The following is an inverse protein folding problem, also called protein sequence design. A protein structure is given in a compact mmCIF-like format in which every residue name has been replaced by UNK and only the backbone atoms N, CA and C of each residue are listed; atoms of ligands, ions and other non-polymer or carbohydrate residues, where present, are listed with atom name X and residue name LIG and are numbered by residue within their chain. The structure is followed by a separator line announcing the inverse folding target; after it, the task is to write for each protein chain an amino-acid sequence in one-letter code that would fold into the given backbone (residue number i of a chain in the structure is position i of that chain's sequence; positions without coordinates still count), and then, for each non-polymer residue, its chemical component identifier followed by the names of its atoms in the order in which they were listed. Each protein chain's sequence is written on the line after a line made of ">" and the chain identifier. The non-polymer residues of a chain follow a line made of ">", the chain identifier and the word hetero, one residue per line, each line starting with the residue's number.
data_IF_504208271313
#
_entry.id   IF_504208271313
#
_cell.length_a   1.000
_cell.length_b   1.000
_cell.length_c   1.000
_cell.angle_alpha   90.00
_cell.angle_beta   90.00
_cell.angle_gamma   90.00
#
_symmetry.space_group_name_H-M   'P 1'
#
loop_
_entity.id
_entity.type
_entity.pdbx_description
1 polymer ?
#
# COMPACT_ATOMS: atom_id res chain seq x y z
N UNK A 1 28.19 -15.46 1.20
CA UNK A 1 27.85 -14.15 1.39
C UNK A 1 26.60 -13.84 1.28
N UNK A 2 25.53 -14.19 2.66
CA UNK A 2 24.18 -13.76 3.14
C UNK A 2 24.00 -12.47 2.78
N UNK A 3 24.12 -11.39 1.55
CA UNK A 3 23.46 -10.50 1.32
C UNK A 3 22.25 -10.41 1.66
N UNK A 4 21.32 -10.30 3.01
CA UNK A 4 20.42 -10.05 3.60
C UNK A 4 19.60 -8.97 2.36
N UNK A 5 18.78 -9.24 1.83
CA UNK A 5 18.18 -7.87 0.51
C UNK A 5 16.83 -7.70 1.73
N UNK A 6 17.37 -7.20 2.93
CA UNK A 6 16.46 -6.39 3.62
C UNK A 6 15.89 -5.33 3.14
N UNK A 7 14.53 -4.94 2.96
CA UNK A 7 13.80 -3.86 2.70
C UNK A 7 14.26 -3.14 1.38
N UNK A 8 13.45 -3.87 0.38
CA UNK A 8 13.53 -3.02 -0.93
C UNK A 8 12.69 -2.08 -0.51
N UNK A 9 11.53 -2.08 -0.28
CA UNK A 9 10.32 -1.47 0.30
C UNK A 9 10.12 -1.22 1.24
N UNK A 10 10.15 0.48 1.83
CA UNK A 10 9.57 1.20 2.68
C UNK A 10 8.27 1.87 2.66
N UNK A 11 7.40 1.58 3.86
CA UNK A 11 5.90 1.84 4.25
C UNK A 11 5.81 3.19 5.06
N UNK A 12 5.36 4.37 5.09
CA UNK A 12 4.98 4.76 6.24
C UNK A 12 3.55 5.24 6.15
N UNK A 13 2.82 5.50 7.31
CA UNK A 13 1.36 5.92 7.67
C UNK A 13 1.60 6.73 8.89
N UNK A 14 1.66 7.61 8.39
CA UNK A 14 1.62 9.23 9.59
C UNK A 14 2.91 8.52 10.32
N UNK A 15 2.64 8.27 11.57
CA UNK A 15 3.93 8.33 12.43
C UNK A 15 4.59 6.63 12.41
N UNK A 16 3.65 5.76 11.62
CA UNK A 16 3.90 4.12 11.47
C UNK A 16 4.45 3.99 10.66
N UNK A 17 6.06 3.43 10.71
CA UNK A 17 6.90 2.95 9.58
C UNK A 17 7.31 1.37 9.68
N UNK A 18 7.11 1.21 8.26
CA UNK A 18 7.42 -0.32 8.48
C UNK A 18 8.27 -0.98 6.90
N UNK A 19 8.65 -2.36 6.97
CA UNK A 19 9.10 -2.72 5.51
C UNK A 19 8.38 -3.99 5.08
N UNK A 20 6.86 -3.74 4.39
CA UNK A 20 6.19 -4.57 3.65
C UNK A 20 7.51 -5.41 2.83
N UNK A 21 6.64 -6.74 2.73
CA UNK A 21 7.47 -7.81 1.27
C UNK A 21 6.93 -7.21 0.01
N UNK A 22 5.74 -6.57 -0.18
CA UNK A 22 5.54 -5.89 -1.41
C UNK A 22 4.56 -4.98 -1.17
N UNK A 23 4.59 -3.99 -1.96
CA UNK A 23 3.86 -2.47 -1.96
C UNK A 23 4.07 -2.19 -3.28
N UNK A 24 2.30 -2.14 -3.93
CA UNK A 24 1.88 -1.41 -5.28
C UNK A 24 1.42 -0.05 -5.29
N UNK A 25 1.61 1.00 -6.09
CA UNK A 25 1.38 2.31 -5.74
C UNK A 25 0.28 1.93 -7.25
N UNK A 26 -0.87 2.91 -7.69
CA UNK A 26 -1.48 2.90 -8.73
C UNK A 26 -2.36 3.88 -8.85
N UNK A 27 -2.00 4.68 -10.05
CA UNK A 27 -2.44 6.15 -10.34
C UNK A 27 -3.21 5.64 -11.43
N UNK A 28 -4.55 5.57 -11.60
CA UNK A 28 -5.11 5.91 -13.07
C UNK A 28 -6.23 6.52 -13.33
N UNK A 29 -6.74 6.86 -14.49
CA UNK A 29 -7.80 7.78 -14.80
C UNK A 29 -8.59 7.20 -15.88
N UNK A 30 -10.00 7.62 -15.75
CA UNK A 30 -10.77 6.84 -16.30
C UNK A 30 -11.18 7.50 -17.79
N UNK A 31 -11.00 6.97 -18.71
CA UNK A 31 -11.00 7.41 -20.14
C UNK A 31 -12.41 7.04 -20.87
N UNK A 32 -13.12 7.39 -21.88
CA UNK A 32 -14.21 7.19 -22.78
C UNK A 32 -13.65 6.28 -23.35
N UNK A 33 -14.49 5.63 -24.64
CA UNK A 33 -14.11 4.33 -25.49
C UNK A 33 -13.29 5.02 -26.56
N UNK A 34 -13.04 6.15 -26.66
CA UNK A 34 -12.58 7.54 -27.65
C UNK A 34 -11.17 7.72 -27.12
N UNK A 35 -10.67 7.41 -25.92
CA UNK A 35 -9.80 7.99 -24.98
C UNK A 35 -9.36 8.73 -24.34
N UNK A 36 -10.86 10.04 -24.15
CA UNK A 36 -11.15 11.13 -23.86
C UNK A 36 -11.24 10.76 -22.34
N UNK A 37 -10.41 11.73 -21.52
CA UNK A 37 -10.77 11.90 -20.18
C UNK A 37 -12.05 12.17 -19.53
N UNK A 38 -12.75 11.12 -18.74
CA UNK A 38 -14.09 11.21 -17.98
C UNK A 38 -13.56 12.00 -16.67
N UNK A 39 -14.13 13.64 -16.55
CA UNK A 39 -14.28 14.28 -15.69
C UNK A 39 -13.19 14.17 -14.51
N UNK A 40 -13.40 14.63 -13.16
CA UNK A 40 -12.32 14.26 -12.10
C UNK A 40 -12.70 12.78 -11.99
N UNK A 41 -12.08 11.98 -12.51
CA UNK A 41 -11.86 10.57 -12.68
C UNK A 41 -10.17 10.29 -12.17
N UNK A 42 -9.75 10.84 -11.57
CA UNK A 42 -8.20 10.68 -11.06
C UNK A 42 -8.15 9.87 -9.71
N UNK A 43 -7.92 8.66 -9.95
CA UNK A 43 -7.90 7.58 -8.58
C UNK A 43 -6.59 7.41 -8.48
N UNK A 44 -5.88 7.12 -7.30
CA UNK A 44 -5.05 6.96 -6.63
C UNK A 44 -4.86 5.45 -5.25
N UNK A 45 -4.51 4.48 -5.43
CA UNK A 45 -3.96 3.65 -4.61
C UNK A 45 -3.24 2.97 -4.17
N UNK A 46 -2.99 2.50 -3.36
CA UNK A 46 -1.67 2.01 -2.44
C UNK A 46 -1.85 0.50 -1.91
N UNK A 47 -1.41 -0.52 -1.91
CA UNK A 47 -1.79 -2.08 -1.92
C UNK A 47 -1.09 -2.79 -1.23
N UNK A 48 -0.46 -3.20 0.14
CA UNK A 48 0.63 -3.35 1.02
C UNK A 48 0.30 -4.64 1.66
N UNK A 49 1.16 -5.62 1.28
CA UNK A 49 1.25 -7.10 2.06
C UNK A 49 2.60 -7.19 2.73
N UNK A 50 2.36 -7.85 3.69
CA UNK A 50 2.95 -7.68 4.94
C UNK A 50 2.93 -9.08 5.30
N UNK A 51 4.07 -9.99 5.97
CA UNK A 51 3.97 -11.33 6.63
C UNK A 51 3.77 -11.00 8.31
N UNK A 52 2.76 -11.35 8.56
CA UNK A 52 2.48 -11.05 9.68
C UNK A 52 3.31 -12.02 11.36
N UNK A 53 4.01 -12.76 10.74
CA UNK A 53 5.11 -13.60 11.44
C UNK A 53 6.64 -13.10 11.90
N UNK A 54 6.56 -11.95 10.53
CA UNK A 54 7.72 -11.38 10.77
C UNK A 54 7.76 -10.20 11.78
N UNK A 55 7.65 -10.01 13.11
CA UNK A 55 7.80 -8.67 13.86
C UNK A 55 9.09 -7.98 14.31
N UNK A 56 10.03 -8.36 13.07
CA UNK A 56 11.36 -7.43 12.43
C UNK A 56 10.80 -6.57 11.51
N UNK A 57 9.92 -6.41 10.57
CA UNK A 57 9.17 -5.88 9.67
C UNK A 57 8.21 -4.93 9.95
N UNK A 58 7.37 -5.27 10.92
CA UNK A 58 6.23 -4.52 11.50
C UNK A 58 5.92 -5.28 12.77
N UNK A 59 6.04 -4.36 14.14
CA UNK A 59 6.05 -4.66 15.35
C UNK A 59 4.69 -5.00 15.73
N UNK A 60 4.47 -5.82 17.18
CA UNK A 60 2.51 -5.91 16.96
C UNK A 60 1.84 -4.28 17.72
N UNK A 61 2.50 -3.33 18.12
CA UNK A 61 2.17 -2.05 18.69
C UNK A 61 2.03 -1.77 17.17
N UNK A 62 2.97 -1.29 15.89
CA UNK A 62 2.86 -0.90 14.54
C UNK A 62 1.30 -1.41 14.21
N UNK A 63 0.80 -2.40 14.13
CA UNK A 63 -0.32 -3.36 13.89
C UNK A 63 -1.35 -2.56 14.24
N UNK A 64 -1.24 -2.67 15.83
CA UNK A 64 -2.42 -2.21 16.82
C UNK A 64 -3.01 -0.08 16.39
N UNK A 65 -1.28 0.32 16.06
CA UNK A 65 -1.70 1.47 15.78
C UNK A 65 -2.04 2.02 14.10
N UNK A 66 -2.21 0.81 13.23
CA UNK A 66 -2.26 1.09 11.92
C UNK A 66 -4.38 0.58 11.88
N UNK A 67 -3.82 -0.71 13.03
CA UNK A 67 -5.60 -1.29 12.99
C UNK A 67 -6.80 0.25 13.43
N UNK A 68 -6.22 0.66 14.29
CA UNK A 68 -6.61 1.65 15.71
C UNK A 68 -6.85 3.21 14.14
N UNK A 69 -6.24 3.27 13.34
CA UNK A 69 -5.87 4.49 12.14
C UNK A 69 -6.98 3.55 11.37
N UNK A 70 -7.22 2.60 10.83
CA UNK A 70 -8.21 2.11 9.86
C UNK A 70 -9.68 1.96 10.22
N UNK A 71 -9.65 2.32 11.43
CA UNK A 71 -10.97 2.03 12.42
C UNK A 71 -11.65 3.31 13.08
N UNK A 72 -10.58 4.24 13.16
CA UNK A 72 -11.04 5.90 13.28
C UNK A 72 -12.14 6.49 11.97
N UNK A 73 -13.11 6.96 12.98
CA UNK A 73 -14.56 7.58 12.46
C UNK A 73 -14.25 9.23 12.00
N UNK A 74 -13.20 9.65 12.21
CA UNK A 74 -13.09 10.70 11.73
C UNK A 74 -12.31 10.81 10.26
N UNK A 75 -12.02 9.03 9.76
CA UNK A 75 -11.20 9.40 8.20
C UNK A 75 -10.35 10.76 7.97
N UNK A 76 -9.73 11.64 8.92
CA UNK A 76 -8.99 12.07 9.04
C UNK A 76 -7.22 11.47 8.08
N UNK A 77 -7.51 12.09 7.07
CA UNK A 77 -6.35 11.83 6.17
C UNK A 77 -4.88 12.30 6.82
N UNK A 78 -3.99 11.00 6.71
CA UNK A 78 -2.88 10.49 7.49
C UNK A 78 -2.03 10.72 6.02
N UNK A 79 -0.56 11.45 6.31
CA UNK A 79 0.19 11.57 5.48
C UNK A 79 0.79 10.05 5.02
N UNK A 80 1.15 9.75 3.68
CA UNK A 80 1.52 8.38 3.68
C UNK A 80 2.93 8.65 3.00
N UNK A 81 4.04 7.63 2.55
CA UNK A 81 5.25 7.56 1.88
C UNK A 81 5.18 6.19 1.31
N UNK A 82 5.59 5.66 0.66
CA UNK A 82 6.07 4.51 -0.22
C UNK A 82 7.32 4.76 -1.01
N UNK A 83 8.38 4.43 -0.07
CA UNK A 83 9.81 4.56 -0.40
C UNK A 83 10.27 3.23 -1.28
N UNK A 84 10.93 3.28 -2.44
CA UNK A 84 11.25 2.01 -3.14
C UNK A 84 12.57 1.95 -3.04
N UNK A 85 13.66 1.17 -2.78
CA UNK A 85 15.17 1.35 -2.74
C UNK A 85 15.44 0.14 -4.12
N UNK A 86 16.98 0.51 -4.21
CA UNK A 86 17.74 -0.31 -5.19
C UNK A 86 18.02 -1.94 -4.31
N UNK A 87 18.40 -3.12 -5.26
CA UNK A 87 18.04 -4.13 -4.48
C UNK A 87 19.28 -4.58 -3.18
N UNK A 88 20.29 -4.03 -3.61
CA UNK A 88 21.13 -3.12 -2.66
C UNK A 88 20.43 -2.62 -1.17
N UNK A 89 19.45 -2.42 -1.38
CA UNK A 89 18.94 -1.55 0.27
C UNK A 89 19.18 0.54 0.19
N UNK A 90 20.40 0.27 -0.32
CA UNK A 90 21.20 1.74 -0.14
C UNK A 90 20.87 2.86 -0.50
N UNK A 91 20.23 2.44 -1.63
CA UNK A 91 19.80 3.75 -2.79
C UNK A 91 18.25 3.78 -2.93
N UNK A 92 17.63 5.31 -2.66
CA UNK A 92 16.21 5.26 -3.36
C UNK A 92 15.93 5.13 -4.75
N UNK A 93 15.17 4.73 -5.14
CA UNK A 93 14.80 4.89 -6.48
C UNK A 93 13.68 5.83 -6.79
N UNK A 94 12.69 5.70 -6.23
CA UNK A 94 11.90 6.45 -5.87
C UNK A 94 10.76 6.64 -4.74
N UNK A 95 10.24 8.08 -4.45
CA UNK A 95 9.38 7.82 -3.26
C UNK A 95 7.87 8.72 -3.73
N UNK A 96 6.72 7.77 -3.56
CA UNK A 96 5.24 8.26 -3.24
C UNK A 96 5.08 8.53 -2.07
N UNK A 97 4.73 10.22 -2.24
CA UNK A 97 4.13 10.78 -0.67
C UNK A 97 2.28 11.34 -1.26
N UNK A 98 1.83 11.19 -0.62
CA UNK A 98 0.73 11.40 -1.06
C UNK A 98 -0.45 12.05 0.68
N UNK A 99 -1.65 12.71 1.06
CA UNK A 99 -2.43 12.06 1.72
C UNK A 99 -3.51 11.07 1.56
N UNK A 100 -3.64 10.12 2.56
CA UNK A 100 -4.97 9.17 2.06
C UNK A 100 -4.93 8.82 3.60
N UNK A 101 -6.17 7.49 3.52
CA UNK A 101 -6.25 6.55 4.87
C UNK A 101 -6.26 5.59 4.36
N UNK A 102 -6.54 4.09 5.28
CA UNK A 102 -6.94 2.81 4.80
C UNK A 102 -7.97 2.57 5.14
N UNK A 103 -8.06 2.35 3.27
CA UNK A 103 -9.26 1.27 3.34
C UNK A 103 -10.07 0.18 3.36
N UNK A 104 -9.02 -0.72 3.73
CA UNK A 104 -8.69 -1.65 3.71
C UNK A 104 -8.16 -2.63 4.79
N UNK A 105 -8.39 -3.27 5.79
CA UNK A 105 -7.64 -3.63 6.57
C UNK A 105 -7.63 -4.88 6.94
N UNK A 106 -7.13 -6.27 6.16
CA UNK A 106 -7.22 -7.91 6.31
C UNK A 106 -6.12 -8.18 6.68
N UNK A 107 -6.83 -9.36 7.66
CA UNK A 107 -5.87 -10.49 7.70
C UNK A 107 -6.35 -11.71 7.23
N UNK A 108 -5.19 -12.62 6.54
CA UNK A 108 -5.49 -13.78 5.92
C UNK A 108 -4.96 -14.98 6.36
N UNK A 109 -4.60 -16.32 5.86
CA UNK A 109 -4.19 -16.96 5.69
C UNK A 109 -4.10 -17.61 4.56
N UNK A 110 -3.00 -17.39 3.59
CA UNK A 110 -3.39 -17.73 2.10
C UNK A 110 -3.60 -19.19 1.52
N UNK A 111 -4.61 -19.41 0.76
CA UNK A 111 -4.61 -21.40 0.94
C UNK A 111 -3.87 -21.64 0.15
N UNK A 112 -3.61 -23.00 0.17
CA UNK A 112 -2.57 -23.35 -0.38
C UNK A 112 -2.83 -24.01 -1.92
N UNK A 113 -2.42 -23.03 -2.71
CA UNK A 113 -2.72 -22.83 -4.26
C UNK A 113 -2.66 -21.73 -4.70
N UNK A 114 -2.59 -20.74 -3.78
CA UNK A 114 -2.47 -19.03 -4.08
C UNK A 114 -4.38 -18.53 -4.92
N UNK A 115 -4.77 -18.54 -3.50
CA UNK A 115 -6.37 -17.76 -3.93
C UNK A 115 -5.60 -15.80 -4.38
N UNK A 116 -6.39 -15.67 -5.38
CA UNK A 116 -6.36 -14.22 -5.80
C UNK A 116 -7.20 -13.54 -5.28
N UNK A 117 -6.62 -12.85 -4.31
CA UNK A 117 -7.37 -11.62 -3.54
C UNK A 117 -8.16 -10.89 -4.23
N UNK A 118 -9.85 -11.60 -4.28
CA UNK A 118 -10.85 -10.43 -4.43
C UNK A 118 -11.25 -9.36 -3.47
N UNK A 119 -10.11 -8.19 -3.22
CA UNK A 119 -10.63 -7.00 -2.65
C UNK A 119 -11.85 -7.11 -2.84
N UNK A 120 -12.80 -6.90 -1.82
CA UNK A 120 -14.42 -6.28 -2.06
C UNK A 120 -14.39 -4.86 -2.22
N UNK A 121 -14.47 -4.49 -3.41
CA UNK A 121 -15.24 -2.92 -3.74
C UNK A 121 -14.93 -2.58 -5.18
N UNK A 122 -15.55 -2.78 -5.76
CA UNK A 122 -15.68 -1.63 -7.06
C UNK A 122 -14.84 -2.14 -8.74
N UNK A 123 -15.51 -3.39 -9.28
CA UNK A 123 -15.76 -3.46 -10.37
C UNK A 123 -13.85 -3.38 -11.11
N UNK A 124 -13.42 -3.01 -10.47
CA UNK A 124 -11.55 -2.73 -11.27
C UNK A 124 -10.86 -3.75 -11.07
N UNK A 125 -11.02 -4.60 -11.46
CA UNK A 125 -9.51 -5.64 -11.43
C UNK A 125 -8.79 -5.70 -9.97
N UNK A 126 -9.52 -7.25 -9.67
CA UNK A 126 -9.06 -7.41 -7.91
C UNK A 126 -7.50 -7.45 -8.25
N UNK A 127 -6.66 -7.22 -6.84
CA UNK A 127 -4.83 -7.16 -7.27
C UNK A 127 -4.88 -8.51 -6.10
N UNK A 128 -4.19 -9.29 -6.88
CA UNK A 128 -3.11 -10.15 -6.43
C UNK A 128 -2.03 -9.82 -6.38
N UNK A 129 -1.24 -10.28 -5.41
CA UNK A 129 0.07 -9.83 -4.74
C UNK A 129 0.82 -10.81 -5.97
N UNK A 130 2.00 -10.59 -6.03
CA UNK A 130 2.63 -11.51 -7.13
C UNK A 130 3.66 -12.45 -6.66
N UNK A 131 3.73 -12.28 -5.59
CA UNK A 131 4.42 -13.09 -4.98
C UNK A 131 4.05 -13.92 -3.32
N UNK A 132 2.87 -14.33 -3.34
CA UNK A 132 1.76 -14.96 -2.98
C UNK A 132 2.53 -16.38 -1.81
N UNK A 133 3.46 -17.07 -2.59
CA UNK A 133 4.50 -18.11 -2.16
C UNK A 133 5.24 -17.60 -1.45
N UNK A 134 4.76 -17.93 -0.10
CA UNK A 134 5.59 -17.95 1.37
C UNK A 134 5.43 -17.27 2.32
N UNK A 135 4.06 -16.66 2.45
CA UNK A 135 3.47 -16.27 3.43
C UNK A 135 2.64 -17.21 4.27
N UNK A 136 2.66 -17.28 5.68
CA UNK A 136 1.81 -18.09 6.13
C UNK A 136 0.67 -17.42 6.98
N UNK A 137 0.95 -15.74 6.98
CA UNK A 137 0.21 -15.38 7.71
C UNK A 137 0.21 -14.05 7.06
N UNK A 138 -1.14 -13.59 6.30
CA UNK A 138 -0.81 -12.44 5.43
C UNK A 138 -1.49 -11.30 6.17
N UNK A 139 -1.05 -9.46 6.30
CA UNK A 139 -1.84 -8.55 6.57
C UNK A 139 -1.75 -8.06 5.03
N UNK A 140 -3.02 -7.94 4.99
CA UNK A 140 -3.11 -6.68 3.27
C UNK A 140 -3.81 -5.52 4.01
N UNK A 141 -3.21 -4.33 3.14
CA UNK A 141 -3.74 -3.07 3.31
C UNK A 141 -3.96 -2.59 2.05
N UNK A 142 -5.29 -1.93 1.66
CA UNK A 142 -5.12 -1.08 1.23
C UNK A 142 -5.33 0.38 1.33
N UNK A 143 -4.69 1.58 0.70
CA UNK A 143 -4.91 2.69 0.87
C UNK A 143 -5.32 3.66 0.20
N UNK A 144 -6.60 4.40 0.00
CA UNK A 144 -6.73 5.47 -0.84
C UNK A 144 -5.97 6.85 -0.35
N UNK A 145 -5.94 7.18 -1.63
CA UNK A 145 -5.50 9.00 -1.98
C UNK A 145 -6.26 9.88 -2.08
N UNK A 146 -6.11 10.95 -1.06
CA UNK A 146 -7.29 11.99 -0.61
C UNK A 146 -6.57 12.71 -1.69
N UNK A 147 -7.43 13.01 -3.02
CA UNK A 147 -7.22 13.79 -4.28
C UNK A 147 -7.97 14.97 -4.38
N UNK A 148 -8.99 15.09 -3.17
CA UNK A 148 -9.64 16.49 -3.15
C UNK A 148 -8.55 18.11 -3.25
N UNK A 149 -8.55 19.21 -3.45
CA UNK A 149 -8.02 20.44 -3.90
C UNK A 149 -7.30 20.61 -2.81
N UNK A 150 -7.19 20.63 -1.36
CA UNK A 150 -6.33 20.60 -0.22
C UNK A 150 -5.58 19.69 -0.73
N UNK A 151 -5.29 17.87 -0.82
CA UNK A 151 -4.50 17.04 -0.81
C UNK A 151 -4.02 16.78 -2.18
N UNK A 152 -4.32 17.20 -3.65
CA UNK A 152 -3.47 17.19 -4.64
C UNK A 152 -2.01 17.55 -4.56
N UNK A 153 -1.99 18.65 -3.72
CA UNK A 153 -0.71 19.26 -3.80
C UNK A 153 0.37 18.83 -3.59
N UNK A 154 -0.07 17.82 -2.49
CA UNK A 154 0.73 17.17 -1.58
C UNK A 154 1.09 15.53 -2.34
N UNK A 155 0.24 15.44 -2.92
CA UNK A 155 0.22 14.02 -3.91
C UNK A 155 1.74 14.36 -4.62
N UNK A 156 3.21 13.75 -4.30
CA UNK A 156 4.24 13.91 -5.28
C UNK A 156 5.07 12.42 -5.46
N UNK A 157 5.28 12.43 -6.62
CA UNK A 157 6.69 11.45 -6.71
C UNK A 157 8.01 11.93 -7.24
N UNK A 158 9.15 11.50 -6.26
CA UNK A 158 9.79 12.22 -5.67
C UNK A 158 11.35 10.67 -6.05
N UNK A 159 12.53 11.03 -5.85
CA UNK A 159 13.74 10.06 -6.27
C UNK A 159 14.12 10.17 -4.80
#
# INVERSE_FOLDING_TARGET
>A
MANQTYKRVQVEVGDVKFFPVEAKYSLARNANQVGRRIGESLQARAYVWLDVHDTSRLSQDQMISLWRKATDPKDNPEKISITYFSEDGDRVLSNVEFMGWISVFQTFNPAPGGTSIMAGGDGNRGVAAESMTGYNNVLYLEIVAALDEPNVSKHKLTK
#
